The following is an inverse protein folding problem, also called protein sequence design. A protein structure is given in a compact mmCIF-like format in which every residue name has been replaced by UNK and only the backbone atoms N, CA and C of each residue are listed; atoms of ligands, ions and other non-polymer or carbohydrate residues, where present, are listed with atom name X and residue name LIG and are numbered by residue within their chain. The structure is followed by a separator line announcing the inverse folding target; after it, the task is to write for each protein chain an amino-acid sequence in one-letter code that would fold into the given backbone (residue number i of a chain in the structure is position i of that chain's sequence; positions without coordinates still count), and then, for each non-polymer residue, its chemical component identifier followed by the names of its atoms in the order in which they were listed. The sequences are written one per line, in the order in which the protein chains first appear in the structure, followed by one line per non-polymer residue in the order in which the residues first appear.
data_IF_387604614364
#
_entry.id   IF_387604614364
#
_cell.length_a   1.000
_cell.length_b   1.000
_cell.length_c   1.000
_cell.angle_alpha   90.00
_cell.angle_beta   90.00
_cell.angle_gamma   90.00
#
_symmetry.space_group_name_H-M   'P 1'
#
loop_
_entity.id
_entity.type
_entity.pdbx_description
1 polymer ?
#
# COMPACT_ATOMS: atom_id res chain seq x y z
N UNK A 1 36.25 -12.89 -4.60
CA UNK A 1 34.64 -13.00 -4.98
C UNK A 1 34.29 -13.61 -3.46
N UNK A 2 33.63 -12.24 -2.39
CA UNK A 2 33.23 -12.48 -1.36
C UNK A 2 31.78 -13.15 -1.41
N UNK A 3 31.34 -14.22 -1.03
CA UNK A 3 30.36 -14.75 -0.73
C UNK A 3 29.41 -13.76 0.06
N UNK A 4 28.03 -13.52 -0.34
CA UNK A 4 27.21 -12.78 0.19
C UNK A 4 26.33 -13.84 0.61
N UNK A 5 27.11 -14.16 2.26
CA UNK A 5 25.51 -15.07 2.96
C UNK A 5 24.56 -14.25 2.88
N UNK A 6 23.66 -15.27 2.18
CA UNK A 6 22.49 -14.85 1.88
C UNK A 6 21.50 -15.69 3.37
N UNK A 7 21.38 -14.56 4.39
CA UNK A 7 20.69 -14.69 5.31
C UNK A 7 19.57 -15.02 4.96
N UNK A 8 18.50 -16.37 5.26
CA UNK A 8 17.22 -16.60 5.15
C UNK A 8 16.24 -15.41 5.59
N UNK A 9 14.74 -14.87 4.86
CA UNK A 9 14.08 -13.63 5.33
C UNK A 9 13.60 -14.33 6.88
N UNK A 10 13.24 -13.25 7.61
CA UNK A 10 12.90 -13.31 8.60
C UNK A 10 11.06 -13.42 8.29
N UNK A 11 10.62 -14.43 8.77
CA UNK A 11 9.15 -14.62 8.65
C UNK A 11 8.17 -13.27 9.09
N UNK A 12 7.53 -12.89 8.46
CA UNK A 12 6.56 -12.21 8.07
C UNK A 12 5.57 -12.06 9.65
N UNK A 13 5.06 -10.43 10.24
CA UNK A 13 4.53 -10.58 11.26
C UNK A 13 3.13 -9.86 10.98
N UNK A 14 2.18 -11.30 10.73
CA UNK A 14 0.52 -11.33 10.27
C UNK A 14 0.17 -9.85 11.28
N UNK A 15 0.17 -9.64 12.44
CA UNK A 15 -0.15 -8.00 13.26
C UNK A 15 0.89 -6.61 13.41
N UNK A 16 1.46 -7.41 12.33
CA UNK A 16 2.32 -5.51 11.86
C UNK A 16 2.05 -5.06 10.12
N UNK A 17 1.01 -4.03 10.23
CA UNK A 17 0.71 -3.38 9.47
C UNK A 17 1.93 -2.34 8.71
N UNK A 18 2.48 -2.05 7.35
CA UNK A 18 3.07 -1.56 6.72
C UNK A 18 2.23 -0.49 5.70
N UNK A 19 1.88 1.01 6.14
CA UNK A 19 1.22 1.73 5.66
C UNK A 19 2.47 2.88 4.27
N UNK A 20 2.30 2.51 3.24
CA UNK A 20 3.32 3.14 2.13
C UNK A 20 2.14 4.38 1.62
N UNK A 21 2.14 5.57 1.50
CA UNK A 21 1.16 6.42 1.31
C UNK A 21 0.73 6.79 2.95
N UNK A 22 0.93 7.38 3.86
CA UNK A 22 0.58 7.27 5.15
C UNK A 22 0.51 8.55 5.35
N UNK A 23 -0.17 9.09 4.23
CA UNK A 23 -0.39 10.73 4.47
C UNK A 23 -2.16 11.04 5.12
N UNK A 24 -2.53 12.93 5.24
CA UNK A 24 -3.82 12.43 5.64
C UNK A 24 -5.07 11.72 4.89
N UNK A 25 -6.11 11.20 5.21
CA UNK A 25 -6.98 10.54 4.54
C UNK A 25 -7.12 8.95 4.88
N UNK A 26 -6.98 8.07 3.51
CA UNK A 26 -7.35 6.70 3.41
C UNK A 26 -6.04 6.19 4.68
N UNK A 27 -4.61 6.97 4.41
CA UNK A 27 -3.54 5.94 4.93
C UNK A 27 -3.41 6.26 6.03
N UNK A 28 -3.70 7.52 6.80
CA UNK A 28 -3.69 7.71 8.17
C UNK A 28 -4.81 6.85 8.78
N UNK A 29 -6.00 7.08 8.34
CA UNK A 29 -7.60 6.39 8.96
C UNK A 29 -6.89 4.83 9.07
N UNK A 30 -6.39 4.59 8.03
CA UNK A 30 -5.78 2.72 8.29
C UNK A 30 -5.01 2.52 9.05
N UNK A 31 -4.09 3.59 9.12
CA UNK A 31 -3.00 3.48 10.43
C UNK A 31 -4.00 3.17 11.75
N UNK A 32 -4.61 4.56 12.19
CA UNK A 32 -5.28 4.71 13.41
C UNK A 32 -6.21 3.37 13.64
N UNK A 33 -7.22 2.86 12.78
CA UNK A 33 -7.83 1.47 12.65
C UNK A 33 -6.97 0.14 12.84
N UNK A 34 -6.12 0.28 12.46
CA UNK A 34 -4.95 -0.88 13.13
C UNK A 34 -4.53 -0.89 14.69
N UNK A 35 -4.13 0.28 14.65
CA UNK A 35 -3.44 0.48 15.84
C UNK A 35 -4.54 0.00 17.19
N UNK A 36 -5.47 1.01 16.84
CA UNK A 36 -7.05 0.57 17.78
C UNK A 36 -6.60 -1.17 18.20
N UNK A 37 -6.64 -2.17 17.26
CA UNK A 37 -6.82 -3.36 17.27
C UNK A 37 -5.48 -3.90 17.44
N UNK A 38 -4.83 -3.10 18.00
CA UNK A 38 -3.16 -3.48 18.53
C UNK A 38 -2.10 -4.19 17.57
N UNK A 39 -2.72 -3.58 16.09
CA UNK A 39 -1.33 -4.38 15.31
C UNK A 39 -0.17 -3.20 15.70
N UNK A 40 1.39 -3.57 15.69
CA UNK A 40 2.46 -2.74 15.14
C UNK A 40 2.04 -2.09 13.88
N UNK A 41 2.68 -1.07 13.67
CA UNK A 41 2.42 0.29 12.51
C UNK A 41 3.29 0.33 11.79
N UNK A 42 3.85 0.66 11.10
CA UNK A 42 5.05 1.41 9.77
C UNK A 42 4.41 2.31 9.29
N UNK A 43 4.58 3.53 9.51
CA UNK A 43 4.21 4.78 8.53
C UNK A 43 5.29 5.39 7.40
N UNK A 44 4.97 4.83 6.43
CA UNK A 44 5.69 5.38 5.16
C UNK A 44 5.72 6.65 4.21
N UNK A 45 5.95 7.50 4.06
CA UNK A 45 5.54 8.49 3.28
C UNK A 45 6.97 9.62 2.95
N UNK A 46 7.07 10.36 2.41
CA UNK A 46 8.02 11.82 1.95
C UNK A 46 8.16 12.14 3.08
N UNK A 47 7.47 12.79 3.76
CA UNK A 47 7.10 14.33 5.12
C UNK A 47 7.60 13.33 6.08
N UNK A 48 8.83 13.14 6.41
CA UNK A 48 8.93 12.70 8.01
C UNK A 48 8.23 13.57 9.24
N UNK A 49 8.02 15.03 8.75
CA UNK A 49 7.88 15.45 9.92
C UNK A 49 6.23 15.14 10.06
N UNK A 50 5.17 15.15 9.22
CA UNK A 50 3.99 14.63 9.10
C UNK A 50 3.52 13.11 9.74
N UNK A 51 4.63 12.23 9.20
CA UNK A 51 4.81 10.45 9.95
C UNK A 51 4.80 10.79 11.22
N UNK A 52 5.89 11.59 11.99
CA UNK A 52 6.02 11.72 13.60
C UNK A 52 4.94 12.23 14.25
N UNK A 53 3.79 13.41 13.33
CA UNK A 53 2.69 13.78 13.90
C UNK A 53 1.61 12.55 14.31
N UNK A 54 1.49 11.69 13.02
CA UNK A 54 0.86 10.83 12.82
C UNK A 54 1.18 9.62 13.98
N UNK A 55 2.54 9.38 14.38
CA UNK A 55 2.81 8.61 14.85
C UNK A 55 2.63 8.65 16.32
N UNK A 56 2.62 10.24 16.54
CA UNK A 56 2.53 10.18 17.80
C UNK A 56 0.87 10.41 18.36
N UNK A 57 0.06 10.91 17.61
CA UNK A 57 -1.76 10.27 17.53
C UNK A 57 -1.91 8.96 17.95
N UNK A 58 -0.78 7.74 17.41
CA UNK A 58 -0.63 6.34 17.48
C UNK A 58 -0.17 5.92 18.61
N UNK A 59 0.72 6.29 19.55
CA UNK A 59 1.50 5.98 20.04
C UNK A 59 0.27 5.56 21.48
N UNK A 60 -0.58 6.74 21.85
CA UNK A 60 -1.40 6.55 22.76
C UNK A 60 -2.17 5.30 23.00
N UNK A 61 -2.64 4.62 22.02
CA UNK A 61 -3.08 3.14 21.62
C UNK A 61 -2.69 2.10 22.14
N UNK A 62 -1.55 2.25 22.42
CA UNK A 62 -0.44 1.10 22.97
C UNK A 62 0.37 0.48 21.51
N UNK A 63 0.18 0.81 20.63
CA UNK A 63 0.56 0.03 19.64
C UNK A 63 1.82 0.50 19.32
N UNK A 64 2.69 -0.27 18.59
CA UNK A 64 4.13 -0.02 18.31
C UNK A 64 4.24 0.81 17.18
N UNK A 65 4.82 1.87 17.02
CA UNK A 65 4.47 2.53 15.97
C UNK A 65 5.80 2.74 15.69
N UNK A 66 6.06 2.59 13.95
CA UNK A 66 7.74 3.05 13.64
C UNK A 66 7.57 3.77 11.97
N UNK A 67 8.48 4.86 11.71
CA UNK A 67 8.17 5.99 10.53
C UNK A 67 9.90 5.57 9.90
N UNK A 68 9.71 5.52 8.22
CA UNK A 68 10.29 5.33 7.22
C UNK A 68 9.97 6.19 6.81
N UNK A 69 10.92 7.17 6.00
CA UNK A 69 11.26 8.13 4.64
C UNK A 69 11.02 7.23 3.62
N UNK A 70 10.01 7.62 2.89
CA UNK A 70 10.03 7.17 1.51
C UNK A 70 9.77 7.57 0.38
N UNK A 71 10.37 8.04 -0.64
CA UNK A 71 9.71 8.42 -2.30
C UNK A 71 9.16 7.82 -3.06
N UNK A 72 7.54 7.26 -3.25
CA UNK A 72 7.57 6.21 -4.05
C UNK A 72 8.02 6.93 -5.65
N UNK A 73 8.19 7.86 -5.77
CA UNK A 73 8.92 8.56 -7.40
C UNK A 73 10.49 7.88 -7.85
N UNK A 74 11.33 7.61 -6.50
CA UNK A 74 11.97 6.84 -6.16
C UNK A 74 12.58 5.30 -6.17
N UNK A 75 12.20 4.37 -6.86
CA UNK A 75 11.81 2.82 -6.75
C UNK A 75 13.68 2.33 -6.33
N UNK A 76 14.53 2.85 -6.05
CA UNK A 76 15.06 2.68 -5.87
C UNK A 76 15.86 2.95 -4.33
N UNK A 77 15.17 4.24 -4.02
CA UNK A 77 15.16 4.84 -2.37
C UNK A 77 14.36 4.30 -1.97
N UNK A 78 12.95 3.68 -2.25
CA UNK A 78 11.94 2.91 -2.02
C UNK A 78 12.04 1.67 -1.54
N UNK A 79 13.05 1.08 -2.82
CA UNK A 79 13.50 -0.23 -2.65
C UNK A 79 14.90 -0.46 -1.35
N UNK A 80 15.60 0.56 -1.28
CA UNK A 80 16.13 0.46 0.22
C UNK A 80 15.89 0.60 1.33
N UNK A 81 15.05 1.58 1.52
CA UNK A 81 14.53 0.95 2.87
C UNK A 81 13.11 0.23 3.13
N UNK A 82 12.80 -0.13 2.10
CA UNK A 82 11.47 -1.13 2.39
C UNK A 82 12.83 -2.85 2.79
N UNK A 83 14.20 -2.59 2.10
CA UNK A 83 15.00 -3.71 2.29
C UNK A 83 15.37 -3.93 3.58
N UNK A 84 15.89 -2.30 4.47
CA UNK A 84 16.73 -2.29 5.65
C UNK A 84 15.12 -2.68 6.40
N UNK A 85 13.37 -1.76 6.34
CA UNK A 85 12.63 -2.71 7.27
C UNK A 85 12.48 -3.85 7.11
N UNK A 86 12.70 -5.23 6.22
CA UNK A 86 12.34 -6.47 6.00
C UNK A 86 13.72 -7.16 6.42
N UNK A 87 15.20 -6.66 6.81
CA UNK A 87 15.90 -6.72 7.31
C UNK A 87 16.02 -7.21 8.74
N UNK A 88 15.04 -6.52 9.77
CA UNK A 88 14.53 -6.63 10.61
C UNK A 88 14.03 -8.00 11.00
N UNK A 89 13.86 -8.10 12.42
CA UNK A 89 12.67 -9.23 12.91
C UNK A 89 11.43 -8.48 13.31
N UNK A 90 11.05 -9.57 12.74
CA UNK A 90 9.35 -9.57 12.49
C UNK A 90 8.35 -8.40 11.49
N UNK A 91 9.01 -8.49 10.68
CA UNK A 91 9.07 -7.34 9.43
C UNK A 91 7.45 -7.46 9.00
N UNK A 92 6.82 -6.61 8.22
CA UNK A 92 5.20 -6.40 7.66
C UNK A 92 4.64 -7.88 7.30
N UNK A 93 3.52 -8.04 7.70
CA UNK A 93 2.46 -9.22 7.18
C UNK A 93 1.45 -8.50 6.34
N UNK A 94 0.93 -7.70 6.85
CA UNK A 94 0.37 -6.62 5.77
C UNK A 94 0.86 -5.68 5.37
N UNK A 95 0.84 -5.26 4.15
CA UNK A 95 1.26 -3.91 3.47
C UNK A 95 0.09 -3.13 2.84
N UNK A 96 -0.31 -2.29 3.01
CA UNK A 96 -0.82 -1.29 2.41
C UNK A 96 -0.42 -0.21 1.07
N UNK A 97 -0.28 -0.18 0.00
CA UNK A 97 -0.09 0.54 -1.32
C UNK A 97 -1.07 1.31 -1.29
N UNK A 98 -1.23 2.61 -0.71
CA UNK A 98 -1.69 3.72 -0.74
C UNK A 98 -1.52 5.16 -1.71
N UNK A 99 0.08 4.84 -2.48
CA UNK A 99 -0.05 6.59 -3.01
C UNK A 99 -0.67 6.30 -4.54
N UNK A 100 -0.86 7.80 -4.94
CA UNK A 100 -1.17 8.02 -6.43
C UNK A 100 -0.93 9.61 -6.56
N UNK A 101 -0.71 9.61 -7.37
CA UNK A 101 -0.56 11.02 -8.27
C UNK A 101 -1.51 11.28 -8.45
N UNK A 102 -2.13 12.50 -7.60
CA UNK A 102 -3.17 13.36 -8.27
C UNK A 102 -2.90 14.66 -9.13
N UNK A 103 -3.23 14.56 -10.18
CA UNK A 103 -2.81 16.31 -10.80
C UNK A 103 -3.79 15.65 -11.86
N UNK A 104 -4.16 16.77 -12.05
CA UNK A 104 -4.92 17.25 -13.66
C UNK A 104 -4.30 17.12 -14.34
N UNK A 105 -4.77 16.38 -15.81
CA UNK A 105 -4.09 16.56 -16.70
C UNK A 105 -4.23 15.77 -18.05
N UNK A 106 -4.13 16.04 -19.41
CA UNK A 106 -4.33 15.64 -20.70
C UNK A 106 -3.43 14.66 -21.18
N UNK A 107 -4.19 13.49 -22.28
CA UNK A 107 -2.98 12.95 -22.63
C UNK A 107 -2.36 13.14 -23.76
N UNK A 108 -3.07 14.18 -24.72
CA UNK A 108 -2.38 14.76 -25.55
C UNK A 108 -1.54 16.11 -25.42
N UNK A 109 -1.66 16.37 -24.26
CA UNK A 109 -0.83 17.33 -23.60
C UNK A 109 0.49 17.07 -22.92
N UNK A 110 0.00 16.10 -22.38
CA UNK A 110 0.84 15.43 -21.14
C UNK A 110 2.68 15.03 -21.70
N UNK A 111 3.78 15.31 -21.43
CA UNK A 111 4.82 15.23 -21.42
C UNK A 111 5.02 13.60 -21.05
N UNK A 112 6.16 13.03 -21.98
CA UNK A 112 6.41 11.43 -21.74
C UNK A 112 7.07 11.23 -19.93
N UNK A 113 7.56 12.32 -19.64
CA UNK A 113 8.12 12.42 -18.49
C UNK A 113 7.37 12.61 -17.18
N UNK A 114 6.19 12.95 -17.38
CA UNK A 114 5.16 13.27 -16.12
C UNK A 114 4.36 12.28 -16.33
N UNK A 115 4.22 11.48 -17.67
CA UNK A 115 3.96 9.88 -18.13
C UNK A 115 4.17 9.21 -17.29
N UNK A 116 5.88 9.27 -17.38
CA UNK A 116 6.42 8.00 -17.02
C UNK A 116 6.47 8.07 -15.25
N UNK A 117 6.78 9.51 -14.53
CA UNK A 117 6.87 9.67 -13.28
C UNK A 117 5.57 9.19 -12.44
N UNK A 118 4.30 9.63 -13.10
CA UNK A 118 2.90 8.75 -12.66
C UNK A 118 3.11 7.47 -12.59
N UNK A 119 2.95 6.74 -13.60
CA UNK A 119 2.99 5.47 -13.74
C UNK A 119 4.56 4.43 -12.55
N UNK A 120 5.43 5.61 -12.79
CA UNK A 120 6.68 5.43 -11.31
C UNK A 120 5.84 5.63 -9.83
N UNK A 121 5.09 6.65 -9.61
CA UNK A 121 4.19 6.58 -8.58
C UNK A 121 3.40 5.64 -8.34
N UNK A 122 2.28 5.18 -9.56
CA UNK A 122 1.14 4.43 -9.23
C UNK A 122 1.30 3.74 -8.98
N UNK A 123 2.19 2.88 -9.99
CA UNK A 123 2.38 1.49 -10.25
C UNK A 123 3.55 0.67 -9.93
N UNK A 124 4.75 1.50 -10.38
CA UNK A 124 6.14 0.33 -10.01
C UNK A 124 6.15 0.76 -8.47
N UNK A 125 6.31 1.83 -7.98
CA UNK A 125 6.37 1.55 -6.77
C UNK A 125 5.37 0.63 -5.71
N UNK A 126 4.20 -0.18 -6.30
CA UNK A 126 3.61 -1.13 -5.72
C UNK A 126 4.54 -2.32 -5.95
N UNK A 127 4.91 -2.38 -7.13
CA UNK A 127 5.93 -3.57 -7.55
C UNK A 127 7.05 -3.86 -6.43
N UNK A 128 7.32 -2.75 -6.50
CA UNK A 128 8.42 -2.78 -5.51
C UNK A 128 8.40 -3.38 -4.28
N UNK A 129 7.60 -2.64 -3.48
CA UNK A 129 6.90 -3.05 -2.23
C UNK A 129 6.43 -4.43 -2.12
N UNK A 130 5.61 -4.89 -2.97
CA UNK A 130 5.18 -6.56 -3.57
C UNK A 130 6.90 -6.97 -3.36
N UNK A 131 7.60 -6.88 -3.99
CA UNK A 131 9.33 -7.82 -4.63
C UNK A 131 9.60 -7.80 -2.86
N UNK A 132 9.85 -6.95 -2.44
CA UNK A 132 10.70 -6.93 -0.72
C UNK A 132 9.76 -7.50 0.27
N UNK A 133 8.09 -7.82 -0.26
CA UNK A 133 7.47 -7.90 1.14
C UNK A 133 7.48 -9.80 1.24
N UNK A 134 7.05 -10.10 -0.27
CA UNK A 134 6.43 -11.61 -0.57
C UNK A 134 8.01 -12.03 0.14
N UNK A 135 9.07 -12.36 -0.07
CA UNK A 135 9.90 -13.32 0.62
C UNK A 135 9.68 -13.88 2.28
N UNK A 136 9.55 -12.68 2.47
CA UNK A 136 9.28 -12.77 3.85
C UNK A 136 7.66 -13.21 4.55
N UNK A 137 6.66 -13.10 3.59
CA UNK A 137 6.07 -13.50 4.00
C UNK A 137 5.27 -15.10 3.60
N UNK A 138 6.15 -15.56 2.23
CA UNK A 138 6.74 -16.81 1.84
C UNK A 138 7.50 -17.49 3.03
N UNK A 139 8.05 -16.90 4.32
CA UNK A 139 8.57 -17.49 4.98
C UNK A 139 7.61 -17.59 6.50
N UNK A 140 6.66 -17.02 6.21
CA UNK A 140 5.72 -16.98 7.55
C UNK A 140 4.09 -17.70 7.05
N UNK A 141 3.93 -18.55 6.23
CA UNK A 141 3.28 -18.87 5.21
C UNK A 141 2.04 -18.48 4.97
N UNK A 142 2.40 -16.95 4.85
CA UNK A 142 0.79 -16.02 4.51
C UNK A 142 1.45 -14.64 4.11
N UNK A 143 0.44 -14.05 3.98
CA UNK A 143 0.42 -12.60 4.09
C UNK A 143 -0.38 -11.87 3.01
N UNK A 144 -0.48 -10.29 3.53
CA UNK A 144 -1.35 -9.58 2.73
C UNK A 144 -0.74 -8.28 2.08
N UNK A 145 -1.39 -8.26 0.64
CA UNK A 145 -1.14 -7.42 -0.06
C UNK A 145 -2.83 -6.35 -0.30
N UNK A 146 -2.32 -5.17 0.33
CA UNK A 146 -3.85 -4.42 -0.54
C UNK A 146 -3.50 -3.13 -1.20
N UNK A 147 -3.66 -2.87 -2.03
CA UNK A 147 -3.79 -1.94 -2.74
C UNK A 147 -4.95 -0.77 -2.73
N UNK A 148 -4.94 0.38 -3.07
CA UNK A 148 -5.76 1.14 -2.92
C UNK A 148 -5.98 1.77 -4.53
N UNK A 149 -7.22 1.36 -5.07
CA UNK A 149 -7.91 1.32 -6.26
C UNK A 149 -8.33 2.22 -6.17
N UNK A 150 -9.53 3.05 -7.43
CA UNK A 150 -10.14 3.51 -7.20
C UNK A 150 -10.74 3.79 -8.71
N UNK A 151 -12.58 3.90 -8.69
CA UNK A 151 -12.88 3.74 -9.91
C UNK A 151 -13.04 3.98 -11.22
N UNK A 152 -11.60 5.51 -11.22
CA UNK A 152 -10.75 5.65 -13.05
C UNK A 152 -10.19 4.40 -13.21
N UNK A 153 -10.29 3.33 -12.63
CA UNK A 153 -9.75 2.19 -13.54
C UNK A 153 -11.09 1.38 -13.83
N UNK A 154 -12.13 1.61 -13.56
CA UNK A 154 -13.29 0.99 -14.47
C UNK A 154 -13.87 2.24 -15.55
N UNK A 155 -14.11 3.20 -14.82
CA UNK A 155 -14.12 4.52 -15.91
C UNK A 155 -13.08 5.60 -15.98
N UNK A 156 -12.32 5.65 -16.96
CA UNK A 156 -11.06 6.50 -17.12
C UNK A 156 -11.89 8.19 -17.23
N UNK A 157 -10.93 8.92 -16.49
CA UNK A 157 -11.15 10.13 -16.83
C UNK A 157 -10.33 11.53 -17.78
N UNK A 158 -11.11 11.77 -18.71
CA UNK A 158 -9.72 12.11 -19.74
C UNK A 158 -8.83 13.27 -18.53
N UNK A 159 -9.55 14.18 -18.36
CA UNK A 159 -8.87 15.16 -17.29
C UNK A 159 -8.09 14.66 -16.01
N UNK A 160 -8.15 13.40 -16.00
CA UNK A 160 -7.21 12.56 -14.29
C UNK A 160 -6.64 11.39 -15.33
N UNK A 161 -5.97 11.72 -16.76
CA UNK A 161 -5.60 10.52 -17.47
C UNK A 161 -4.58 9.81 -17.15
N UNK A 162 -3.43 10.25 -16.59
CA UNK A 162 -2.53 9.35 -15.78
C UNK A 162 -2.63 8.70 -14.39
N UNK A 163 -3.76 9.47 -13.70
CA UNK A 163 -4.33 8.66 -12.44
C UNK A 163 -4.97 7.62 -13.08
N UNK A 164 -6.01 7.80 -13.97
CA UNK A 164 -6.66 6.74 -14.39
C UNK A 164 -5.66 5.72 -15.10
N UNK A 165 -4.71 5.65 -16.30
CA UNK A 165 -3.69 4.79 -15.98
C UNK A 165 -3.00 4.52 -14.79
N UNK A 166 -2.70 4.77 -14.06
CA UNK A 166 -1.96 4.24 -12.84
C UNK A 166 -2.96 3.21 -11.95
N UNK A 167 -4.04 3.89 -12.04
CA UNK A 167 -5.57 3.10 -11.51
C UNK A 167 -5.43 1.42 -11.82
N UNK A 168 -5.40 1.64 -13.58
CA UNK A 168 -5.62 0.59 -14.53
C UNK A 168 -4.54 -0.58 -13.87
N UNK A 169 -3.45 0.14 -14.15
CA UNK A 169 -2.21 -0.28 -13.92
C UNK A 169 -1.66 -1.30 -12.77
N UNK A 170 -2.27 -0.72 -11.10
CA UNK A 170 -2.15 -1.16 -9.99
C UNK A 170 -2.79 -2.12 -9.88
N UNK A 171 -4.27 -2.31 -10.26
CA UNK A 171 -5.26 -3.47 -10.40
C UNK A 171 -4.74 -4.24 -11.52
N UNK A 172 -4.21 -4.29 -12.40
CA UNK A 172 -3.60 -5.10 -12.90
C UNK A 172 -2.47 -5.86 -12.60
N UNK A 173 -1.13 -5.17 -12.14
CA UNK A 173 -0.24 -5.98 -10.87
C UNK A 173 -0.71 -6.50 -9.99
N UNK A 174 -1.74 -6.06 -9.21
CA UNK A 174 -2.36 -7.03 -8.05
C UNK A 174 -3.16 -8.01 -8.54
N UNK A 175 -3.55 -8.22 -9.31
CA UNK A 175 -4.20 -9.34 -10.37
C UNK A 175 -2.81 -10.53 -10.70
N UNK A 176 -2.03 -10.13 -11.59
CA UNK A 176 -1.05 -10.94 -11.39
C UNK A 176 -0.70 -11.43 -10.00
N UNK A 177 -0.44 -10.22 -9.36
CA UNK A 177 0.36 -11.29 -8.12
C UNK A 177 -0.24 -11.71 -7.41
N UNK A 178 -1.39 -11.79 -7.45
CA UNK A 178 -2.49 -13.02 -6.65
C UNK A 178 -2.32 -13.82 -7.21
N UNK A 179 -2.35 -13.88 -8.78
CA UNK A 179 -2.46 -15.58 -9.33
C UNK A 179 -0.96 -16.02 -9.38
N UNK A 180 0.46 -15.31 -8.96
CA UNK A 180 1.15 -15.76 -8.42
C UNK A 180 1.32 -16.48 -7.09
N UNK A 181 1.05 -16.01 -6.47
CA UNK A 181 0.93 -15.81 -5.06
C UNK A 181 0.07 -16.84 -4.16
N UNK A 182 -0.77 -16.95 -5.00
CA UNK A 182 -2.23 -17.98 -4.45
C UNK A 182 -1.73 -19.52 -3.60
N UNK A 183 -0.86 -19.62 -4.48
CA UNK A 183 0.03 -20.74 -3.78
C UNK A 183 0.91 -21.04 -2.31
N UNK A 184 1.02 -19.50 -2.32
CA UNK A 184 1.79 -19.30 -1.05
C UNK A 184 0.84 -18.87 -0.27
N UNK A 185 -0.09 -18.84 0.10
CA UNK A 185 -0.94 -18.64 1.20
C UNK A 185 -1.45 -16.81 1.13
N UNK A 186 -0.47 -16.09 -0.17
CA UNK A 186 -0.93 -14.78 0.33
C UNK A 186 -2.20 -14.17 -0.54
N UNK A 187 -2.87 -13.43 -0.25
CA UNK A 187 -3.76 -12.91 -0.26
C UNK A 187 -3.24 -11.18 -0.97
N UNK A 188 -3.89 -11.15 -2.32
CA UNK A 188 -3.84 -9.67 -2.45
C UNK A 188 -5.07 -8.96 -3.14
N UNK A 189 -4.95 -7.85 -2.74
CA UNK A 189 -6.93 -7.38 -2.68
C UNK A 189 -6.64 -5.71 -2.84
N UNK A 190 -7.36 -5.34 -4.14
CA UNK A 190 -7.80 -4.25 -4.21
C UNK A 190 -8.65 -3.77 -3.90
N UNK A 191 -8.93 -2.72 -3.61
CA UNK A 191 -10.28 -2.08 -2.60
C UNK A 191 -10.07 -1.07 -3.40
N UNK A 192 -10.90 -0.66 -4.39
CA UNK A 192 -11.82 0.23 -5.82
C UNK A 192 -12.72 0.78 -5.07
N UNK A 193 -12.20 2.29 -4.79
CA UNK A 193 -12.87 3.28 -4.29
C UNK A 193 -13.99 4.65 -5.13
N UNK A 194 -15.17 3.98 -5.08
CA UNK A 194 -15.65 4.53 -6.69
C UNK A 194 -16.19 5.71 -5.95
N UNK A 195 -15.56 6.92 -5.33
CA UNK A 195 -15.74 8.20 -5.03
C UNK A 195 -14.93 9.30 -4.56
N UNK A 196 -14.96 10.43 -4.34
CA UNK A 196 -14.09 10.93 -4.08
C UNK A 196 -13.77 10.87 -2.01
N UNK A 197 -13.01 10.47 -2.07
CA UNK A 197 -12.75 10.34 -0.33
C UNK A 197 -12.73 11.86 0.12
N UNK A 198 -13.94 12.14 0.99
CA UNK A 198 -13.87 13.27 1.68
C UNK A 198 -14.21 12.73 3.40
N UNK A 199 -14.00 13.39 4.60
CA UNK A 199 -14.39 13.53 5.52
C UNK A 199 -16.31 13.66 5.76
N UNK A 200 -16.86 12.98 6.51
CA UNK A 200 -18.43 13.02 7.13
C UNK A 200 -19.02 12.63 5.56
N UNK A 201 -18.62 12.07 4.52
CA UNK A 201 -19.37 11.92 3.66
C UNK A 201 -19.23 10.05 3.75
N UNK A 202 -20.08 9.50 2.82
CA UNK A 202 -20.15 8.23 2.20
C UNK A 202 -18.53 7.29 2.05
N UNK A 203 -17.79 8.47 1.37
CA UNK A 203 -16.68 8.04 0.98
C UNK A 203 -15.41 8.13 2.49
N UNK A 204 -15.89 8.67 3.37
CA UNK A 204 -15.33 9.09 4.55
C UNK A 204 -14.31 8.08 4.98
N UNK A 205 -12.70 8.77 5.03
CA UNK A 205 -11.26 7.69 5.63
C UNK A 205 -11.93 6.58 6.30
N UNK A 206 -12.15 6.92 7.43
CA UNK A 206 -12.63 6.11 8.52
C UNK A 206 -13.42 4.60 7.89
N UNK A 207 -14.24 4.94 7.15
CA UNK A 207 -15.32 4.00 6.71
C UNK A 207 -14.51 3.19 5.26
N UNK A 208 -13.50 3.34 4.70
CA UNK A 208 -12.44 2.76 3.72
C UNK A 208 -11.19 2.10 4.63
N UNK A 209 -11.37 2.29 5.66
CA UNK A 209 -10.15 1.67 6.85
C UNK A 209 -10.92 0.61 7.50
N UNK A 210 -12.40 0.40 7.66
CA UNK A 210 -13.11 -0.06 8.57
C UNK A 210 -12.87 -1.04 7.52
N UNK A 211 -12.98 -1.29 6.02
CA UNK A 211 -13.54 -1.89 4.84
C UNK A 211 -11.60 -2.78 5.03
N UNK A 212 -10.53 -2.50 4.44
CA UNK A 212 -9.13 -2.81 4.70
C UNK A 212 -9.18 -3.58 5.82
N UNK A 213 -9.96 -3.00 7.10
CA UNK A 213 -9.34 -3.89 8.01
C UNK A 213 -10.29 -4.98 8.15
N UNK A 214 -11.57 -5.03 7.67
CA UNK A 214 -12.11 -6.50 7.96
C UNK A 214 -11.60 -7.62 6.69
N UNK A 215 -11.78 -6.50 5.55
CA UNK A 215 -11.03 -7.21 4.67
C UNK A 215 -9.47 -8.40 4.47
N UNK A 216 -8.67 -8.07 5.78
CA UNK A 216 -7.88 -9.09 6.58
C UNK A 216 -8.13 -9.95 7.22
N UNK A 217 -9.53 -10.50 7.54
CA UNK A 217 -9.84 -10.99 8.46
C UNK A 217 -10.60 -12.42 7.34
N UNK A 218 -10.58 -12.25 5.94
CA UNK A 218 -10.75 -13.65 5.07
C UNK A 218 -9.63 -13.66 4.84
N UNK A 219 -8.75 -14.92 5.02
CA UNK A 219 -7.80 -15.41 4.77
C UNK A 219 -7.31 -16.16 3.35
N UNK A 220 -8.55 -16.02 2.52
CA UNK A 220 -8.69 -16.88 1.32
C UNK A 220 -7.27 -16.00 0.51
N UNK A 221 -6.41 -17.00 0.10
CA UNK A 221 -5.36 -16.70 -1.18
C UNK A 221 -6.05 -15.83 -2.17
N UNK A 222 -4.72 -15.57 -2.79
CA UNK A 222 -4.78 -15.13 -4.49
C UNK A 222 -5.57 -13.49 -4.28
N UNK A 223 -6.25 -13.22 -5.45
CA UNK A 223 -6.79 -11.94 -5.81
C UNK A 223 -8.44 -11.63 -5.51
N UNK A 224 -8.28 -10.58 -5.02
CA UNK A 224 -9.92 -10.14 -4.85
C UNK A 224 -9.74 -8.76 -5.00
N UNK A 225 -11.10 -8.22 -6.15
CA UNK A 225 -11.07 -6.83 -6.35
C UNK A 225 -12.87 -6.69 -5.76
N UNK A 226 -12.26 -5.77 -4.95
CA UNK A 226 -13.67 -5.50 -4.21
C UNK A 226 -13.56 -3.70 -4.25
N UNK A 227 -15.09 -3.86 -4.33
CA UNK A 227 -15.65 -2.36 -4.69
C UNK A 227 -16.26 -1.62 -3.31
N UNK A 228 -15.89 -0.46 -2.91
CA UNK A 228 -16.29 0.28 -1.95
C UNK A 228 -17.52 1.65 -2.66
N UNK A 229 -18.38 1.79 -2.60
CA UNK A 229 -19.07 2.09 -3.32
C UNK A 229 -19.78 3.42 -1.94
N UNK A 230 -19.37 3.28 -1.03
CA UNK A 230 -20.01 4.14 0.13
C UNK A 230 -20.97 3.56 0.87
N UNK A 231 -21.07 4.46 2.06
CA UNK A 231 -21.92 3.69 3.30
C UNK A 231 -23.20 4.34 3.39
#
# INVERSE_FOLDING_TARGET
MSAVTSSSPHPADARHLLVIGAGPGIGAATARRFARDGYRVTLAARHRDKLEELAADLRPTGAGVAVVRVDAADPGQLREALSSLYAAPNPPGVVLYNVARMTPDDLLSAAPDDLLGAYTVDVVGGVVAAQIAVPAMRAADGGTLLFTGGGLADQPHPSLATLSLGKLGLRGVANLLGTQLADDGIRVLTLTVNGMVEPGTPFDPEHIAERYRRAIDDTKPGFVDEHFNGV
#
